data_IF_678230120153
#
_entry.id   IF_678230120153
#
_cell.length_a   1.000
_cell.length_b   1.000
_cell.length_c   1.000
_cell.angle_alpha   90.00
_cell.angle_beta   90.00
_cell.angle_gamma   90.00
#
_symmetry.space_group_name_H-M   'P 1'
#
loop_
_entity.id
_entity.type
_entity.pdbx_description
1 polymer ?
#
# COMPACT_ATOMS: atom_id res chain seq x y z
N UNK A 1 15.96 -0.51 -0.60
CA UNK A 1 15.52 0.94 -1.66
C UNK A 1 16.19 1.79 -1.58
N UNK A 2 16.60 1.96 -2.59
CA UNK A 2 17.47 3.39 -3.32
C UNK A 2 16.83 4.34 -2.52
N UNK A 3 18.20 4.85 -2.13
CA UNK A 3 18.03 6.43 -1.52
C UNK A 3 17.86 7.56 -2.39
N UNK A 4 17.86 7.14 -3.59
CA UNK A 4 18.16 8.04 -4.67
C UNK A 4 16.41 8.38 -5.35
N UNK A 5 15.65 7.41 -4.79
CA UNK A 5 14.20 7.16 -5.13
C UNK A 5 13.38 7.46 -3.41
N UNK A 6 13.83 6.46 -3.00
CA UNK A 6 12.71 6.74 -1.76
C UNK A 6 12.86 7.30 -0.79
N UNK A 7 12.32 8.43 -0.15
CA UNK A 7 12.00 9.87 0.45
C UNK A 7 11.96 9.64 1.84
N UNK A 8 11.12 8.26 2.31
CA UNK A 8 10.83 8.03 3.31
C UNK A 8 9.61 8.31 3.76
N UNK A 9 8.73 8.90 2.79
CA UNK A 9 7.37 9.08 2.39
C UNK A 9 6.84 8.04 1.42
N UNK A 10 7.36 8.20 0.32
CA UNK A 10 7.40 7.36 -0.66
C UNK A 10 8.08 6.58 -1.76
N UNK A 11 8.06 6.62 -3.05
CA UNK A 11 9.02 6.75 -4.11
C UNK A 11 8.66 7.91 -5.26
N UNK A 12 9.38 8.65 -5.41
CA UNK A 12 9.59 9.90 -5.74
C UNK A 12 9.27 9.45 -7.66
N UNK A 13 8.63 9.74 -8.59
CA UNK A 13 8.66 10.08 -9.82
C UNK A 13 10.09 10.17 -10.56
N UNK A 14 11.38 10.50 -9.68
CA UNK A 14 12.46 10.74 -10.36
C UNK A 14 13.86 10.72 -9.39
N UNK A 15 14.60 10.51 -9.50
CA UNK A 15 15.69 10.54 -8.73
C UNK A 15 16.24 11.51 -8.30
N UNK A 16 16.67 11.55 -6.84
CA UNK A 16 17.42 13.22 -6.79
C UNK A 16 18.46 13.71 -7.04
N UNK A 17 19.00 13.06 -7.90
CA UNK A 17 20.54 13.27 -8.98
C UNK A 17 20.33 13.27 -10.05
N UNK A 18 18.95 13.36 -10.45
CA UNK A 18 18.71 13.52 -11.45
C UNK A 18 18.85 14.84 -12.19
N UNK A 19 19.13 15.04 -13.61
CA UNK A 19 19.60 17.10 -13.73
C UNK A 19 17.72 17.48 -13.80
N UNK A 20 17.00 17.04 -14.14
CA UNK A 20 15.76 17.65 -13.94
C UNK A 20 14.75 17.55 -12.47
N UNK A 21 15.29 16.84 -11.46
CA UNK A 21 14.68 16.79 -10.19
C UNK A 21 14.75 17.97 -9.93
N UNK A 22 12.69 17.65 -9.49
CA UNK A 22 12.64 18.89 -8.56
C UNK A 22 11.57 18.47 -7.44
N UNK A 23 11.79 18.34 -6.05
CA UNK A 23 10.64 18.02 -5.22
C UNK A 23 9.69 18.60 -5.54
N UNK A 24 9.50 19.93 -5.38
CA UNK A 24 8.39 20.67 -5.66
C UNK A 24 7.62 20.48 -7.02
N UNK A 25 8.05 19.65 -7.95
CA UNK A 25 7.65 19.46 -9.31
C UNK A 25 6.28 18.37 -9.54
N UNK A 26 5.70 19.08 -9.89
CA UNK A 26 4.21 18.03 -9.99
C UNK A 26 4.45 16.78 -10.47
N UNK A 27 5.75 16.50 -12.02
CA UNK A 27 6.03 15.32 -12.48
C UNK A 27 7.62 14.59 -12.49
N UNK A 28 8.54 16.00 -12.18
CA UNK A 28 10.09 15.66 -12.02
C UNK A 28 10.31 15.34 -10.50
N UNK A 29 9.63 14.87 -9.60
CA UNK A 29 10.01 14.61 -8.25
C UNK A 29 9.21 14.49 -7.01
N UNK A 30 7.85 14.59 -7.40
CA UNK A 30 7.09 14.53 -6.42
C UNK A 30 7.12 12.78 -6.39
N UNK A 31 5.79 12.85 -5.11
CA UNK A 31 5.54 11.29 -4.50
C UNK A 31 4.23 11.08 -5.01
N UNK A 32 3.54 10.14 -5.70
CA UNK A 32 2.56 9.62 -6.40
C UNK A 32 1.88 8.67 -5.44
N UNK A 33 0.60 8.53 -5.13
CA UNK A 33 0.23 7.43 -3.97
C UNK A 33 -0.55 6.20 -5.05
N UNK A 34 -0.95 6.98 -6.75
CA UNK A 34 -1.12 5.69 -7.55
C UNK A 34 0.16 4.91 -7.60
N UNK A 35 1.28 5.70 -8.41
CA UNK A 35 2.62 5.37 -8.64
C UNK A 35 3.35 4.51 -7.81
N UNK A 36 3.08 4.54 -6.72
CA UNK A 36 3.34 3.86 -5.40
C UNK A 36 2.63 2.51 -5.19
N UNK A 37 1.49 2.42 -5.17
CA UNK A 37 0.38 1.60 -5.39
C UNK A 37 0.64 0.53 -6.13
N UNK A 38 1.49 0.56 -7.82
CA UNK A 38 1.65 -0.33 -8.83
C UNK A 38 3.27 -0.43 -8.29
N UNK A 39 3.83 -0.17 -7.84
CA UNK A 39 5.25 -0.27 -6.92
C UNK A 39 4.67 -1.15 -6.20
N UNK A 40 4.20 -0.99 -5.50
CA UNK A 40 3.47 -2.20 -4.11
C UNK A 40 3.26 -3.51 -4.50
N UNK A 41 2.21 -3.73 -5.65
CA UNK A 41 1.80 -4.40 -6.29
C UNK A 41 3.62 -5.65 -7.47
N UNK A 42 3.98 -4.56 -7.62
CA UNK A 42 4.95 -5.15 -8.32
C UNK A 42 6.02 -5.75 -7.19
N UNK A 43 6.42 -5.41 -6.22
CA UNK A 43 6.89 -6.03 -4.88
C UNK A 43 6.42 -7.34 -4.72
N UNK A 44 5.46 -7.06 -4.28
CA UNK A 44 4.47 -8.42 -4.02
C UNK A 44 5.12 -9.39 -5.50
N UNK A 45 4.45 -9.10 -6.35
CA UNK A 45 4.93 -9.86 -7.63
C UNK A 45 6.28 -10.56 -8.20
N UNK A 46 7.05 -9.46 -7.18
CA UNK A 46 8.64 -9.92 -7.18
C UNK A 46 9.38 -10.54 -5.75
N UNK A 47 8.02 -10.75 -4.96
CA UNK A 47 8.21 -11.71 -3.84
C UNK A 47 9.37 -10.73 -2.33
N UNK A 48 9.08 -9.38 -2.93
CA UNK A 48 10.31 -7.92 -2.04
C UNK A 48 9.20 -7.74 -0.78
N UNK A 49 9.28 -8.18 0.11
CA UNK A 49 8.08 -8.35 0.84
C UNK A 49 8.73 -7.26 2.18
N UNK A 50 9.85 -7.52 2.21
CA UNK A 50 10.67 -6.24 3.09
C UNK A 50 10.57 -5.04 2.53
N UNK A 51 10.78 -4.70 1.32
CA UNK A 51 10.88 -3.57 0.77
C UNK A 51 9.22 -3.05 0.40
N UNK A 52 8.17 -4.01 0.47
CA UNK A 52 6.87 -3.44 0.73
C UNK A 52 6.26 -3.18 1.90
N UNK A 53 7.08 -3.70 2.89
CA UNK A 53 6.57 -3.34 4.04
C UNK A 53 7.18 -2.02 4.11
N UNK A 54 8.33 -1.70 4.20
CA UNK A 54 8.98 -0.14 3.93
C UNK A 54 7.88 0.56 3.47
N UNK A 55 7.25 0.81 1.92
CA UNK A 55 6.75 1.35 1.03
C UNK A 55 5.37 1.44 1.71
N UNK A 56 4.47 0.24 2.62
CA UNK A 56 3.22 0.29 3.09
C UNK A 56 3.74 1.29 4.44
N UNK A 57 4.34 0.94 5.20
CA UNK A 57 4.68 2.02 6.62
C UNK A 57 4.66 3.11 5.85
N UNK A 58 5.85 4.03 5.02
CA UNK A 58 5.81 5.15 4.41
C UNK A 58 4.54 6.08 4.01
N UNK A 59 3.76 5.02 3.28
CA UNK A 59 2.60 5.65 3.07
C UNK A 59 1.14 5.64 3.96
N UNK A 60 1.54 4.98 5.15
CA UNK A 60 0.64 4.83 6.03
C UNK A 60 1.19 5.84 7.09
N UNK A 61 2.11 6.12 7.47
CA UNK A 61 2.79 7.41 8.09
C UNK A 61 2.43 8.95 7.10
N UNK A 62 2.54 8.65 6.04
CA UNK A 62 2.22 10.26 5.21
C UNK A 62 0.57 10.43 5.23
N UNK A 63 -0.07 9.46 4.91
CA UNK A 63 -1.96 9.07 5.42
C UNK A 63 -2.26 9.79 7.03
N UNK A 64 -1.39 9.55 7.41
CA UNK A 64 -1.65 9.47 9.44
C UNK A 64 -1.64 11.06 9.46
N UNK A 65 -0.63 11.94 8.70
CA UNK A 65 -0.70 13.33 8.67
C UNK A 65 -1.33 14.09 7.63
N UNK A 66 -1.76 13.59 7.29
CA UNK A 66 -2.69 14.10 5.68
C UNK A 66 -4.03 14.36 6.31
N UNK A 67 -4.30 15.53 5.89
CA UNK A 67 -6.34 15.71 6.31
C UNK A 67 -7.16 14.40 5.95
N UNK A 68 -8.17 14.23 6.99
CA UNK A 68 -9.07 13.23 6.92
C UNK A 68 -8.21 11.88 6.85
N UNK A 69 -6.97 11.44 7.30
CA UNK A 69 -6.25 10.34 6.91
C UNK A 69 -6.13 9.61 5.86
N UNK A 70 -6.37 10.44 4.62
CA UNK A 70 -6.12 9.85 3.05
C UNK A 70 -4.78 10.18 2.78
N UNK A 71 -4.74 9.82 1.67
CA UNK A 71 -3.36 10.21 0.84
C UNK A 71 -4.07 10.94 -0.19
N UNK A 72 -3.09 12.00 -0.41
CA UNK A 72 -3.35 13.35 -1.52
C UNK A 72 -3.23 12.71 -2.84
N UNK A 73 -3.60 13.75 -4.47
CA UNK A 73 -3.27 13.28 -5.76
C UNK A 73 -1.66 13.07 -5.41
N UNK A 74 -0.84 13.76 -5.18
CA UNK A 74 0.99 13.58 -5.10
C UNK A 74 0.96 14.62 -3.25
N UNK A 75 2.33 14.46 -3.30
CA UNK A 75 3.10 15.34 -1.86
C UNK A 75 4.50 15.78 -2.65
N UNK A 76 5.02 16.56 -1.99
CA UNK A 76 6.27 17.07 -3.06
C UNK A 76 7.56 15.85 -2.11
N UNK A 77 8.59 15.68 -2.99
CA UNK A 77 9.29 14.37 -3.06
C UNK A 77 10.80 14.53 -2.16
N UNK A 78 10.28 15.81 -1.11
CA UNK A 78 11.67 15.77 -0.27
C UNK A 78 11.88 14.89 0.06
N UNK A 79 13.30 14.59 0.63
CA UNK A 79 13.59 13.72 1.96
C UNK A 79 13.05 13.61 2.81
N UNK A 80 12.47 12.47 3.69
CA UNK A 80 12.11 12.53 4.95
C UNK A 80 12.60 12.75 6.09
N UNK A 81 12.73 13.81 7.05
CA UNK A 81 13.55 14.32 8.06
C UNK A 81 12.80 14.10 9.31
N UNK A 82 13.90 13.70 10.35
CA UNK A 82 12.90 13.42 11.47
C UNK A 82 12.05 14.68 12.03
N UNK A 83 10.72 14.02 12.41
CA UNK A 83 9.66 15.19 12.66
C UNK A 83 9.38 15.99 12.04
N UNK A 84 9.83 15.97 10.45
CA UNK A 84 9.09 16.70 9.61
C UNK A 84 7.53 15.74 8.93
N UNK A 85 6.75 16.78 8.66
CA UNK A 85 5.52 15.98 7.71
C UNK A 85 5.91 15.51 6.68
N UNK A 86 5.45 14.83 5.82
CA UNK A 86 5.06 15.27 3.78
C UNK A 86 5.11 16.78 3.69
N UNK A 87 5.88 17.08 2.68
CA UNK A 87 5.91 18.79 2.04
C UNK A 87 4.27 18.71 1.55
N UNK A 88 3.38 19.59 1.70
CA UNK A 88 2.13 19.22 0.47
C UNK A 88 2.45 19.76 -0.69
N UNK A 89 2.13 19.34 -1.47
CA UNK A 89 1.63 20.08 -3.22
C UNK A 89 0.29 21.05 -3.06
N UNK A 90 0.13 22.35 -3.20
CA UNK A 90 -0.72 23.21 -2.97
C UNK A 90 -1.83 23.23 -3.54
N UNK A 91 -1.58 22.89 -4.45
CA UNK A 91 -2.44 22.65 -5.80
C UNK A 91 -2.99 20.95 -5.96
N UNK A 92 -2.84 20.13 -5.13
CA UNK A 92 -3.20 18.78 -5.01
C UNK A 92 -4.68 18.24 -4.82
N UNK A 93 -5.41 17.21 -5.74
CA UNK A 93 -6.32 17.07 -5.23
C UNK A 93 -6.82 16.54 -4.02
N UNK A 94 -7.73 16.75 -2.78
CA UNK A 94 -8.06 15.73 -2.07
C UNK A 94 -9.10 15.34 -1.95
N UNK A 95 -9.78 14.16 -1.95
CA UNK A 95 -9.25 13.17 -3.16
C UNK A 95 -9.51 13.45 -4.50
N UNK A 96 -8.00 12.54 -5.42
CA UNK A 96 -8.33 12.58 -6.34
C UNK A 96 -8.34 11.18 -6.58
N UNK A 97 -8.96 10.89 -7.30
CA UNK A 97 -9.40 9.55 -8.13
C UNK A 97 -8.77 8.32 -7.74
N UNK A 98 -7.61 8.16 -8.30
CA UNK A 98 -6.68 7.19 -8.41
C UNK A 98 -5.59 7.08 -7.22
N UNK A 99 -5.72 8.59 -6.51
CA UNK A 99 -5.27 8.13 -5.15
C UNK A 99 -6.00 7.08 -3.89
N UNK A 100 -7.17 7.76 -4.32
CA UNK A 100 -8.42 7.31 -3.43
C UNK A 100 -8.74 5.46 -3.87
N UNK A 101 -8.45 5.33 -5.32
CA UNK A 101 -8.26 3.92 -5.57
C UNK A 101 -6.98 3.41 -4.83
N UNK A 102 -5.30 4.30 -4.70
CA UNK A 102 -4.32 3.20 -4.39
C UNK A 102 -4.51 2.81 -3.27
N UNK A 103 -5.10 3.00 -2.13
CA UNK A 103 -5.28 2.47 -0.59
C UNK A 103 -5.49 1.23 -0.87
N UNK A 104 -6.29 0.57 -1.91
CA UNK A 104 -6.93 -1.01 -2.34
C UNK A 104 -6.08 -1.77 -2.74
N UNK A 105 -5.04 -1.02 -4.06
CA UNK A 105 -4.13 -1.78 -4.32
C UNK A 105 -2.79 -2.25 -3.45
N UNK A 106 -2.37 -1.05 -2.78
CA UNK A 106 -1.77 -1.45 -1.52
C UNK A 106 -2.19 -2.60 -0.39
N UNK A 107 -3.26 -2.24 -0.01
CA UNK A 107 -3.81 -3.21 0.93
C UNK A 107 -3.98 -4.88 0.29
N UNK A 108 -4.39 -4.99 -0.81
CA UNK A 108 -4.11 -6.38 -1.47
C UNK A 108 -3.03 -6.82 -1.64
N UNK A 109 -1.95 -5.64 -2.19
CA UNK A 109 -0.64 -5.94 -2.45
C UNK A 109 0.38 -6.52 -0.58
N UNK A 110 -0.10 -5.78 0.48
CA UNK A 110 0.11 -6.31 1.73
C UNK A 110 -0.33 -7.41 2.24
N UNK A 111 -1.61 -8.11 1.72
CA UNK A 111 -2.23 -9.07 2.42
C UNK A 111 -1.82 -10.22 1.36
N UNK A 112 -0.91 -9.73 0.26
CA UNK A 112 -0.88 -10.69 -1.06
C UNK A 112 -2.10 -11.76 -0.96
N UNK A 113 -3.31 -11.19 -1.60
CA UNK A 113 -4.50 -11.00 -2.01
C UNK A 113 -4.43 -11.35 -3.46
N UNK A 114 -4.87 -12.60 -3.54
CA UNK A 114 -4.90 -13.14 -4.94
C UNK A 114 -5.76 -13.63 -5.31
N UNK A 115 -6.71 -13.37 -6.32
CA UNK A 115 -7.81 -14.20 -7.18
C UNK A 115 -6.89 -15.39 -8.14
N UNK A 116 -6.61 -16.32 -7.91
CA UNK A 116 -6.18 -17.50 -8.96
C UNK A 116 -6.81 -17.02 -10.50
N UNK A 117 -6.02 -17.45 -11.46
CA UNK A 117 -6.33 -17.59 -13.01
C UNK A 117 -7.70 -17.86 -13.51
N UNK A 118 -7.83 -19.17 -12.91
CA UNK A 118 -9.35 -20.48 -12.79
C UNK A 118 -10.48 -19.27 -12.18
N UNK A 119 -10.10 -18.49 -11.36
CA UNK A 119 -11.11 -17.80 -10.21
C UNK A 119 -11.48 -18.62 -9.31
N UNK A 120 -10.85 -20.00 -8.97
CA UNK A 120 -11.53 -21.15 -8.12
C UNK A 120 -10.91 -20.81 -6.60
N UNK A 121 -9.71 -19.89 -6.70
CA UNK A 121 -9.17 -19.83 -4.92
C UNK A 121 -9.05 -18.13 -4.70
N UNK A 122 -9.06 -18.49 -3.30
CA UNK A 122 -9.10 -16.54 -2.85
C UNK A 122 -7.58 -16.84 -2.35
N UNK A 123 -6.07 -16.09 -2.67
CA UNK A 123 -5.32 -16.83 -1.61
C UNK A 123 -5.00 -15.68 -1.24
N UNK A 124 -4.41 -15.58 0.43
CA UNK A 124 -3.61 -14.21 1.17
C UNK A 124 -2.13 -15.35 1.15
N UNK A 125 -1.03 -14.73 0.56
CA UNK A 125 0.47 -15.01 0.20
C UNK A 125 0.25 -14.48 1.56
N UNK A 126 1.60 -14.40 2.70
CA UNK A 126 2.56 -14.17 3.42
C UNK A 126 1.87 -12.64 4.02
N UNK A 127 0.65 -12.78 4.22
CA UNK A 127 -0.11 -11.59 4.70
C UNK A 127 1.07 -10.49 5.67
N UNK A 128 0.87 -9.12 5.52
CA UNK A 128 1.95 -8.60 5.99
C UNK A 128 0.64 -6.90 6.68
N UNK A 129 1.14 -6.08 7.36
CA UNK A 129 0.40 -4.93 7.88
C UNK A 129 1.32 -4.10 8.09
N UNK A 130 1.01 -2.70 8.17
CA UNK A 130 1.75 -1.68 8.32
C UNK A 130 2.38 -1.72 9.49
N UNK A 131 3.47 -1.01 10.34
CA UNK A 131 4.30 -1.27 11.41
C UNK A 131 3.28 -1.07 12.55
N UNK A 132 2.38 -0.03 12.47
CA UNK A 132 1.52 0.88 13.24
C UNK A 132 -0.32 0.15 13.66
N UNK A 133 -0.56 -0.78 12.80
CA UNK A 133 -1.45 -1.50 12.24
C UNK A 133 -1.30 -3.06 13.35
N UNK A 134 -2.32 -3.27 14.14
CA UNK A 134 -1.81 -4.39 14.56
C UNK A 134 -3.27 -5.49 14.31
N UNK A 135 -4.08 -5.08 13.40
CA UNK A 135 -5.14 -5.68 13.15
C UNK A 135 -5.82 -5.17 11.96
N UNK A 136 -6.43 -6.25 11.18
CA UNK A 136 -7.18 -5.45 10.15
C UNK A 136 -8.37 -6.30 9.88
N UNK A 137 -9.71 -5.55 9.49
CA UNK A 137 -10.67 -6.28 9.09
C UNK A 137 -11.36 -6.10 8.05
N UNK A 138 -11.35 -7.07 6.98
CA UNK A 138 -12.30 -7.01 5.67
C UNK A 138 -13.40 -7.98 5.76
N UNK A 139 -14.64 -7.29 5.61
CA UNK A 139 -16.11 -7.30 5.67
C UNK A 139 -16.89 -7.51 4.40
N UNK A 140 -17.62 -8.90 4.21
CA UNK A 140 -18.38 -8.69 2.99
C UNK A 140 -17.44 -8.76 1.66
N UNK A 141 -16.31 -9.07 1.76
CA UNK A 141 -15.33 -9.48 0.51
C UNK A 141 -16.04 -10.77 -0.40
N UNK A 142 -16.52 -10.28 -1.84
CA UNK A 142 -17.29 -10.86 -2.61
C UNK A 142 -16.36 -11.14 -4.04
N UNK A 143 -16.19 -12.28 -4.42
CA UNK A 143 -15.57 -13.00 -5.12
C UNK A 143 -16.56 -13.94 -6.13
N UNK A 144 -17.62 -13.58 -6.89
CA UNK A 144 -18.54 -14.30 -7.46
C UNK A 144 -19.33 -14.92 -6.69
N UNK A 145 -19.42 -15.58 -6.38
CA UNK A 145 -20.39 -16.69 -5.67
C UNK A 145 -20.21 -16.86 -4.20
N UNK A 146 -18.65 -16.49 -3.90
CA UNK A 146 -18.47 -16.47 -2.53
C UNK A 146 -18.66 -15.56 -1.99
N UNK A 147 -18.85 -14.98 -0.77
CA UNK A 147 -18.29 -14.17 0.40
C UNK A 147 -17.36 -14.44 1.22
N UNK A 148 -16.60 -13.46 1.66
CA UNK A 148 -15.36 -13.31 2.78
C UNK A 148 -15.30 -12.15 3.60
N UNK A 149 -15.50 -13.02 5.07
CA UNK A 149 -15.00 -11.90 5.61
C UNK A 149 -14.23 -12.54 6.74
N UNK A 150 -12.69 -11.76 6.92
CA UNK A 150 -11.44 -11.91 7.64
C UNK A 150 -11.08 -11.15 8.53
N UNK A 151 -10.34 -11.14 9.51
CA UNK A 151 -9.60 -10.70 10.40
C UNK A 151 -7.98 -11.16 10.41
N UNK A 152 -7.23 -10.01 9.49
CA UNK A 152 -5.81 -10.80 9.67
C UNK A 152 -5.37 -9.35 11.16
N UNK A 153 -4.25 -10.14 11.31
CA UNK A 153 -3.45 -9.70 12.64
C UNK A 153 -2.11 -9.84 12.78
N UNK A 154 -1.76 -8.62 13.27
CA UNK A 154 0.11 -8.96 13.60
C UNK A 154 0.68 -10.40 14.54
N UNK A 155 1.40 -11.26 14.28
CA UNK A 155 1.63 -12.16 15.22
C UNK A 155 3.45 -12.02 15.56
N UNK A 156 4.16 -12.43 15.99
CA UNK A 156 5.38 -12.42 16.70
C UNK A 156 6.41 -12.61 15.05
N UNK A 157 5.61 -13.27 14.27
CA UNK A 157 6.62 -13.78 12.94
C UNK A 157 5.88 -13.26 11.60
N UNK A 158 4.65 -13.63 11.62
CA UNK A 158 4.09 -13.46 10.38
C UNK A 158 2.30 -12.94 11.03
N UNK A 159 1.99 -12.81 9.68
CA UNK A 159 0.32 -12.50 10.66
C UNK A 159 -0.48 -13.29 10.42
N UNK A 160 -1.30 -13.83 11.43
CA UNK A 160 -2.83 -14.21 11.68
C UNK A 160 -3.56 -14.38 10.82
N UNK A 161 -4.41 -15.15 10.09
CA UNK A 161 -5.31 -14.64 9.28
C UNK A 161 -6.74 -15.67 10.01
N UNK A 162 -7.50 -15.24 10.71
CA UNK A 162 -8.84 -15.98 11.01
C UNK A 162 -9.78 -15.66 9.62
N UNK A 163 -10.45 -16.73 9.82
CA UNK A 163 -11.77 -16.54 8.98
C UNK A 163 -13.38 -16.06 9.90
N UNK A 164 -13.77 -14.93 10.03
CA UNK A 164 -14.96 -14.96 10.74
C UNK A 164 -16.01 -15.45 9.96
N UNK A 165 -15.79 -14.90 8.52
CA UNK A 165 -17.33 -15.63 7.59
C UNK A 165 -17.14 -16.05 6.25
N UNK A 166 -17.59 -17.46 5.79
CA UNK A 166 -17.64 -17.61 4.69
C UNK A 166 -18.74 -18.31 3.79
N UNK A 167 -19.10 -17.91 3.12
CA UNK A 167 -20.35 -18.50 2.17
C UNK A 167 -19.70 -18.88 1.12
N UNK A 168 -20.46 -19.64 -0.11
CA UNK A 168 -20.03 -19.92 -1.16
C UNK A 168 -18.69 -21.22 -1.29
N UNK A 169 -18.45 -21.72 -2.66
CA UNK A 169 -17.76 -22.93 -3.16
C UNK A 169 -16.30 -22.51 -2.52
N UNK A 170 -15.96 -21.21 -3.42
CA UNK A 170 -14.46 -21.31 -3.72
C UNK A 170 -13.58 -21.27 -2.68
N UNK A 171 -12.46 -21.90 -2.30
CA UNK A 171 -11.48 -22.00 -1.54
C UNK A 171 -10.72 -21.02 -0.45
N UNK A 172 -10.74 -20.65 0.21
CA UNK A 172 -9.33 -20.11 0.75
C UNK A 172 -8.58 -20.41 1.38
N UNK A 173 -6.91 -20.15 0.74
CA UNK A 173 -6.00 -20.27 0.91
C UNK A 173 -5.20 -19.95 1.82
N UNK A 174 -4.43 -19.72 2.51
CA UNK A 174 -3.36 -18.43 3.64
C UNK A 174 -2.17 -19.69 3.46
N UNK A 175 -0.91 -18.70 2.66
CA UNK A 175 0.15 -19.29 2.48
C UNK A 175 1.15 -18.31 3.43
N UNK A 176 2.00 -18.83 3.80
CA UNK A 176 3.04 -18.21 4.54
C UNK A 176 4.37 -17.82 3.91
#
# INVERSE_FOLDING_TARGET
MSARLFTGYGVRTLAADEKAYNPLSYHNGSVWPHDNSLIAEGLRCYNHVDHLQRLGDALFDAAEVSEDLRLPELFCGFRRRDDEPPVPYEVACRPQAWAAGSAFLILKAMLGLVITPDQQDIVLRSPILPSKVNSLRLDDLRVRDTELSLVVSRGRNTCNVEITRRSGPRRILIQK
#
